data_IF_741066116327
#
_entry.id   IF_741066116327
#
_cell.length_a   1.000
_cell.length_b   1.000
_cell.length_c   1.000
_cell.angle_alpha   90.00
_cell.angle_beta   90.00
_cell.angle_gamma   90.00
#
_symmetry.space_group_name_H-M   'P 1'
#
loop_
_entity.id
_entity.type
_entity.pdbx_description
1 polymer ?
#
# COMPACT_ATOMS: atom_id res chain seq x y z
N UNK A 1 -9.70 21.76 0.43
CA UNK A 1 -10.07 21.05 1.55
C UNK A 1 -11.48 20.25 1.62
N UNK A 2 -11.43 19.03 2.05
CA UNK A 2 -12.72 17.90 2.37
C UNK A 2 -12.58 18.01 3.79
N UNK A 3 -13.55 18.50 4.19
CA UNK A 3 -13.75 18.18 5.70
C UNK A 3 -14.13 16.72 6.02
N UNK A 4 -13.92 15.77 7.16
CA UNK A 4 -14.53 14.71 7.29
C UNK A 4 -14.89 14.37 8.90
N UNK A 5 -16.31 14.06 8.99
CA UNK A 5 -16.71 14.25 10.82
C UNK A 5 -16.84 12.44 10.63
N UNK A 6 -15.66 12.15 11.62
CA UNK A 6 -15.86 10.40 12.30
C UNK A 6 -16.83 10.51 13.49
N UNK A 7 -17.54 9.53 14.21
CA UNK A 7 -18.59 9.43 15.24
C UNK A 7 -17.27 7.77 15.93
N UNK A 8 -18.18 7.62 16.97
CA UNK A 8 -18.16 6.09 17.38
C UNK A 8 -18.19 5.18 16.05
N UNK A 9 -17.11 4.24 16.02
CA UNK A 9 -17.20 3.11 15.00
C UNK A 9 -16.65 3.71 13.54
N UNK A 10 -16.23 4.92 13.94
CA UNK A 10 -15.32 5.54 12.41
C UNK A 10 -14.08 4.93 12.50
N UNK A 11 -13.28 4.55 11.30
CA UNK A 11 -11.92 4.55 11.10
C UNK A 11 -11.72 5.49 9.85
N UNK A 12 -10.67 6.11 10.32
CA UNK A 12 -9.72 7.50 9.19
C UNK A 12 -8.53 6.73 8.89
N UNK A 13 -8.49 6.62 7.62
CA UNK A 13 -7.26 6.12 6.73
C UNK A 13 -6.40 7.50 6.51
N UNK A 14 -5.30 7.56 7.14
CA UNK A 14 -4.07 8.32 6.87
C UNK A 14 -3.05 7.67 5.89
N UNK A 15 -2.67 8.32 4.92
CA UNK A 15 -1.69 7.36 3.57
C UNK A 15 -0.52 8.47 4.08
N UNK A 16 0.38 7.89 3.64
CA UNK A 16 1.71 8.00 3.31
C UNK A 16 2.01 9.05 1.92
N UNK A 17 2.26 10.39 2.69
CA UNK A 17 2.17 11.38 1.23
C UNK A 17 0.75 12.81 1.54
N UNK A 18 -0.48 12.34 2.55
CA UNK A 18 -1.40 13.58 2.75
C UNK A 18 -1.03 14.10 3.97
N UNK A 19 -1.29 15.32 3.66
CA UNK A 19 -1.08 16.25 4.85
C UNK A 19 -2.36 16.01 4.86
N UNK A 20 -3.09 15.77 6.32
CA UNK A 20 -4.15 16.18 7.37
C UNK A 20 -4.04 16.28 8.75
N UNK A 21 -5.14 17.01 8.66
CA UNK A 21 -4.85 18.43 10.16
C UNK A 21 -6.27 17.80 10.92
N UNK A 22 -6.20 17.77 12.05
CA UNK A 22 -7.32 17.80 13.33
C UNK A 22 -7.68 18.86 13.16
N UNK A 23 -9.19 18.84 12.95
CA UNK A 23 -9.50 20.34 13.21
C UNK A 23 -10.21 20.67 14.50
N UNK A 24 -10.96 19.70 15.02
CA UNK A 24 -11.47 19.45 16.26
C UNK A 24 -11.51 18.18 17.10
N UNK A 25 -11.51 18.10 17.94
CA UNK A 25 -11.47 16.73 18.74
C UNK A 25 -12.67 16.73 19.96
N UNK A 26 -13.35 15.89 20.56
CA UNK A 26 -14.39 16.01 21.63
C UNK A 26 -12.80 15.52 22.57
N UNK A 27 -13.16 15.90 24.18
CA UNK A 27 -12.73 15.60 25.17
C UNK A 27 -12.82 14.16 25.17
N UNK A 28 -13.79 13.25 25.19
CA UNK A 28 -14.32 12.24 25.81
C UNK A 28 -13.86 11.05 24.31
N UNK A 29 -13.16 11.27 23.58
CA UNK A 29 -12.63 10.50 22.34
C UNK A 29 -11.34 9.43 22.63
N UNK A 30 -11.81 7.82 22.54
CA UNK A 30 -11.03 6.60 22.73
C UNK A 30 -10.58 6.43 21.68
N UNK A 31 -9.58 6.22 21.40
CA UNK A 31 -9.19 4.94 19.79
C UNK A 31 -7.58 4.70 20.16
N UNK A 32 -7.64 3.85 18.62
CA UNK A 32 -6.67 3.63 18.69
C UNK A 32 -5.73 3.62 17.34
N UNK A 33 -4.32 4.23 17.47
CA UNK A 33 -3.98 4.32 15.92
C UNK A 33 -2.94 3.53 15.42
N UNK A 34 -3.34 2.89 14.92
CA UNK A 34 -2.43 2.09 13.89
C UNK A 34 -1.44 2.25 12.70
N UNK A 35 0.05 2.26 13.21
CA UNK A 35 0.83 2.37 11.38
C UNK A 35 1.38 1.38 11.34
N UNK A 36 1.52 0.74 10.41
CA UNK A 36 2.57 -0.03 9.44
C UNK A 36 2.99 0.05 8.36
N UNK A 37 4.44 -0.46 7.95
CA UNK A 37 5.14 0.12 6.81
C UNK A 37 4.37 -1.04 5.40
N UNK A 38 4.36 -0.32 4.20
CA UNK A 38 3.73 -1.03 3.36
C UNK A 38 4.36 -2.73 3.11
N UNK A 39 5.87 -2.77 4.00
CA UNK A 39 6.11 -4.05 3.46
C UNK A 39 5.76 -5.17 4.57
N UNK A 40 5.03 -4.58 5.64
CA UNK A 40 4.04 -5.80 6.27
C UNK A 40 3.17 -6.89 6.29
N UNK A 41 2.38 -6.28 5.60
CA UNK A 41 1.41 -6.77 4.49
C UNK A 41 1.31 -6.57 2.68
N UNK A 42 1.61 -7.95 2.52
CA UNK A 42 1.91 -8.02 1.19
C UNK A 42 0.60 -7.91 0.49
N UNK A 43 0.38 -7.46 -0.92
CA UNK A 43 -0.91 -7.54 -1.16
C UNK A 43 -1.81 -8.56 -1.87
N UNK A 44 -0.32 -9.88 -1.93
CA UNK A 44 -1.63 -10.94 -2.11
C UNK A 44 -2.25 -11.30 -0.75
N UNK A 45 -2.10 -11.09 0.43
CA UNK A 45 -2.93 -12.02 1.34
C UNK A 45 -4.12 -11.00 1.79
N UNK A 46 -4.00 -10.06 0.60
CA UNK A 46 -5.68 -9.10 1.60
C UNK A 46 -6.27 -9.28 -0.06
N UNK A 47 -7.98 -10.17 0.47
CA UNK A 47 -8.87 -9.78 -0.83
C UNK A 47 -8.88 -8.70 -1.89
N UNK A 48 -8.06 -9.17 -3.05
CA UNK A 48 -7.72 -7.75 -4.05
C UNK A 48 -8.49 -6.77 -4.36
N UNK A 49 -10.17 -7.66 -4.42
CA UNK A 49 -11.47 -6.78 -4.81
C UNK A 49 -11.79 -5.56 -4.06
N UNK A 50 -11.17 -5.58 -2.45
CA UNK A 50 -12.00 -5.03 -1.63
C UNK A 50 -10.57 -4.01 -1.01
N UNK A 51 -9.59 -4.24 -1.13
CA UNK A 51 -8.26 -3.92 -0.35
C UNK A 51 -8.40 -2.16 -0.91
N UNK A 52 -9.42 -1.68 -2.41
CA UNK A 52 -9.51 -0.49 -2.81
C UNK A 52 -9.59 0.70 -1.35
N UNK A 53 -10.64 0.01 -0.55
CA UNK A 53 -10.99 0.84 0.56
C UNK A 53 -10.13 1.78 1.19
N UNK A 54 -9.21 0.99 1.59
CA UNK A 54 -7.97 1.41 2.33
C UNK A 54 -6.82 2.36 1.62
N UNK A 55 -7.17 2.14 0.01
CA UNK A 55 -6.72 2.91 -0.68
C UNK A 55 -7.42 4.11 -1.15
N UNK A 56 -8.66 4.50 -1.00
CA UNK A 56 -9.56 5.10 -1.66
C UNK A 56 -10.39 6.31 -0.63
N UNK A 57 -10.81 5.55 -0.05
CA UNK A 57 -12.26 6.41 1.48
C UNK A 57 -11.32 6.57 2.35
N UNK A 58 -10.99 7.50 2.72
CA UNK A 58 -10.43 8.74 3.82
C UNK A 58 -10.44 7.98 5.01
N UNK A 59 -12.03 7.41 4.93
CA UNK A 59 -12.93 7.07 5.97
C UNK A 59 -13.80 5.74 5.96
N UNK A 60 -14.14 5.24 6.97
CA UNK A 60 -15.27 4.04 7.15
C UNK A 60 -15.90 3.87 8.07
N UNK A 61 -16.70 3.89 8.10
CA UNK A 61 -17.72 3.51 9.33
C UNK A 61 -17.81 1.66 9.79
N UNK A 62 -17.81 1.35 10.65
CA UNK A 62 -17.99 -0.02 10.94
C UNK A 62 -19.34 -0.02 11.50
N UNK A 63 -19.90 -1.70 10.94
CA UNK A 63 -20.92 -2.13 11.46
C UNK A 63 -20.71 -2.54 13.04
N UNK A 64 -21.84 -2.54 13.78
CA UNK A 64 -21.57 -2.77 15.23
C UNK A 64 -20.81 -3.99 15.53
N UNK A 65 -21.30 -5.00 15.16
CA UNK A 65 -20.24 -6.36 14.99
C UNK A 65 -18.99 -6.45 14.44
N UNK A 66 -18.65 -5.92 13.30
CA UNK A 66 -16.92 -5.17 13.22
C UNK A 66 -16.48 -4.85 14.01
N UNK A 67 -17.18 -3.83 14.56
CA UNK A 67 -16.91 -3.09 15.63
C UNK A 67 -16.11 -3.19 16.88
N UNK A 68 -17.34 -4.39 16.96
CA UNK A 68 -17.03 -4.68 18.71
C UNK A 68 -15.84 -6.28 18.64
N UNK A 69 -15.75 -6.36 17.32
CA UNK A 69 -14.76 -7.69 17.27
C UNK A 69 -13.35 -6.80 17.00
N UNK A 70 -13.41 -5.58 16.42
CA UNK A 70 -11.63 -4.99 15.81
C UNK A 70 -11.61 -4.92 17.47
N UNK A 71 -12.14 -3.71 18.29
CA UNK A 71 -12.01 -3.19 19.39
C UNK A 71 -11.44 -4.51 20.63
N UNK A 72 -11.69 -5.47 20.12
CA UNK A 72 -11.27 -7.03 21.13
C UNK A 72 -10.20 -7.20 20.49
N UNK A 73 -9.75 -7.19 19.41
CA UNK A 73 -8.76 -7.76 18.91
C UNK A 73 -7.50 -6.80 19.06
N UNK A 74 -7.68 -5.30 18.68
CA UNK A 74 -6.57 -4.36 19.04
C UNK A 74 -5.50 -4.31 20.48
N UNK A 75 -6.67 -4.85 21.40
CA UNK A 75 -5.73 -4.72 23.18
C UNK A 75 -5.15 -6.20 22.79
N UNK A 76 -5.41 -7.17 21.98
CA UNK A 76 -4.68 -8.46 22.23
C UNK A 76 -3.23 -8.11 21.48
N UNK A 77 -3.46 -7.37 20.15
CA UNK A 77 -2.61 -7.46 19.13
C UNK A 77 -1.68 -6.51 19.80
N UNK A 78 -1.65 -5.18 20.31
CA UNK A 78 -1.21 -4.48 21.38
C UNK A 78 -0.68 -4.98 22.45
N UNK A 79 -1.08 -6.05 23.21
CA UNK A 79 -0.19 -6.82 24.17
C UNK A 79 0.58 -8.09 23.25
N UNK A 80 0.26 -8.96 22.26
CA UNK A 80 1.60 -9.64 21.74
C UNK A 80 2.89 -8.69 21.08
N UNK A 81 2.38 -7.58 20.79
CA UNK A 81 3.42 -6.56 20.36
C UNK A 81 4.85 -6.35 21.80
N UNK A 82 4.14 -5.95 23.01
CA UNK A 82 4.30 -6.00 24.13
C UNK A 82 5.40 -7.37 24.82
N UNK A 83 4.92 -7.85 24.52
CA UNK A 83 5.15 -9.84 25.21
C UNK A 83 6.38 -9.91 24.25
N UNK A 84 6.42 -9.60 22.75
CA UNK A 84 7.72 -9.24 21.77
C UNK A 84 8.62 -8.63 21.67
N UNK A 85 8.51 -7.79 22.91
CA UNK A 85 9.72 -6.32 22.80
C UNK A 85 9.51 -5.73 21.90
N UNK A 86 8.09 -5.56 21.37
CA UNK A 86 7.68 -4.65 20.01
C UNK A 86 8.37 -5.33 18.59
N UNK A 87 8.80 -6.52 18.50
CA UNK A 87 9.35 -7.35 17.41
C UNK A 87 8.10 -8.14 16.55
N UNK A 88 8.04 -7.65 15.31
CA UNK A 88 6.71 -8.00 14.33
C UNK A 88 7.05 -9.21 13.96
N UNK A 89 6.34 -10.80 14.66
CA UNK A 89 6.06 -11.89 14.38
C UNK A 89 4.83 -12.18 13.82
N UNK A 90 5.00 -13.12 12.98
CA UNK A 90 3.52 -13.45 12.39
C UNK A 90 2.22 -13.71 12.59
N UNK A 91 2.48 -13.60 14.47
CA UNK A 91 0.79 -13.49 14.99
C UNK A 91 0.64 -12.37 15.07
N UNK A 92 1.13 -11.15 15.05
CA UNK A 92 0.90 -9.46 15.06
C UNK A 92 0.75 -9.31 13.40
N UNK A 93 1.17 -10.16 12.53
CA UNK A 93 1.23 -10.20 10.84
C UNK A 93 -0.40 -10.53 11.11
N UNK A 94 -0.72 -11.91 11.23
CA UNK A 94 -1.84 -12.15 11.00
C UNK A 94 -2.93 -11.78 11.30
N UNK A 95 -2.72 -10.82 12.66
CA UNK A 95 -3.91 -10.48 13.29
C UNK A 95 -4.26 -9.10 12.55
N UNK A 96 -3.25 -8.49 12.51
CA UNK A 96 -3.25 -7.13 11.18
C UNK A 96 -4.21 -7.45 10.49
N UNK A 97 -3.67 -8.20 9.83
CA UNK A 97 -4.80 -9.37 8.72
C UNK A 97 -6.30 -9.44 8.75
N UNK A 98 -5.96 -10.09 10.12
CA UNK A 98 -7.24 -10.53 10.32
C UNK A 98 -8.11 -8.98 10.17
N UNK A 99 -7.78 -8.25 11.19
CA UNK A 99 -8.53 -6.99 11.51
C UNK A 99 -8.90 -6.23 9.93
N UNK A 100 -7.86 -6.52 9.05
CA UNK A 100 -8.26 -5.50 7.60
C UNK A 100 -9.11 -6.13 6.90
N UNK A 101 -9.13 -7.07 7.12
CA UNK A 101 -10.09 -8.53 6.04
C UNK A 101 -11.44 -8.21 6.82
N UNK A 102 -11.62 -7.88 8.10
CA UNK A 102 -12.74 -7.91 9.23
C UNK A 102 -13.62 -6.51 8.74
N UNK A 103 -12.71 -5.05 8.62
CA UNK A 103 -12.94 -3.82 7.79
C UNK A 103 -13.33 -4.02 6.86
N UNK A 104 -12.62 -4.91 5.53
CA UNK A 104 -13.66 -4.92 4.05
C UNK A 104 -14.79 -5.92 4.56
N UNK A 105 -14.48 -6.50 5.32
CA UNK A 105 -15.89 -7.22 5.74
C UNK A 105 -17.48 -7.05 5.75
N UNK A 106 -17.26 -5.35 6.30
CA UNK A 106 -18.10 -4.51 6.79
C UNK A 106 -19.09 -4.42 5.36
N UNK A 107 -20.55 -4.65 5.73
CA UNK A 107 -21.32 -4.72 4.83
C UNK A 107 -21.30 -3.96 4.21
N UNK A 108 -21.49 -4.17 2.88
CA UNK A 108 -21.62 -3.50 1.71
C UNK A 108 -22.53 -2.78 0.63
N UNK A 109 -23.74 -2.80 1.35
CA UNK A 109 -25.07 -1.84 0.86
C UNK A 109 -25.04 -0.49 1.19
N UNK A 110 -23.73 0.40 2.26
CA UNK A 110 -23.89 1.54 2.54
C UNK A 110 -23.02 2.08 1.58
N UNK A 111 -21.83 1.63 1.67
CA UNK A 111 -20.87 2.04 0.51
C UNK A 111 -20.79 1.58 -0.73
N UNK A 112 -22.02 0.91 -1.27
CA UNK A 112 -21.86 0.88 -3.02
C UNK A 112 -23.19 2.14 -3.50
N UNK A 113 -22.22 3.45 -2.73
CA UNK A 113 -22.48 4.37 -3.89
C UNK A 113 -20.92 4.11 -5.17
N UNK A 114 -21.44 3.55 -6.14
CA UNK A 114 -21.12 2.68 -7.32
C UNK A 114 -19.39 3.52 -7.10
N UNK A 115 -18.68 2.35 -7.70
CA UNK A 115 -17.02 2.73 -8.01
C UNK A 115 -17.44 3.48 -8.86
N UNK A 116 -17.16 4.70 -9.22
CA UNK A 116 -16.69 5.72 -10.39
C UNK A 116 -16.02 5.01 -11.40
N UNK A 117 -16.71 5.24 -12.76
CA UNK A 117 -15.81 5.05 -13.72
C UNK A 117 -14.10 5.23 -13.78
N UNK A 118 -13.88 5.94 -13.28
CA UNK A 118 -12.18 6.34 -12.61
C UNK A 118 -11.66 5.51 -12.09
N UNK A 119 -12.41 5.17 -10.83
CA UNK A 119 -12.08 3.94 -9.98
C UNK A 119 -11.96 2.83 -10.06
N UNK A 120 -13.00 2.89 -10.95
CA UNK A 120 -12.65 0.63 -11.47
C UNK A 120 -11.43 0.80 -12.18
N UNK A 121 -11.58 1.67 -13.07
CA UNK A 121 -10.15 1.77 -14.07
C UNK A 121 -8.67 1.60 -13.19
N UNK A 122 -8.61 2.38 -12.06
CA UNK A 122 -7.62 2.89 -11.60
C UNK A 122 -7.04 1.46 -10.54
N UNK A 123 -8.17 0.74 -10.19
CA UNK A 123 -8.08 -1.02 -9.48
C UNK A 123 -7.57 -1.39 -10.75
N UNK A 124 -8.03 -1.92 -11.79
CA UNK A 124 -8.11 -2.48 -12.99
C UNK A 124 -6.50 -2.23 -13.36
N UNK A 125 -5.88 -1.28 -13.27
CA UNK A 125 -4.81 -0.59 -13.41
C UNK A 125 -3.82 -1.15 -12.95
N UNK A 126 -4.22 -1.10 -11.86
CA UNK A 126 -2.96 -1.44 -10.15
C UNK A 126 -2.85 -3.10 -10.38
N UNK A 127 -4.13 -4.02 -11.00
CA UNK A 127 -4.14 -5.92 -11.05
C UNK A 127 -3.57 -5.71 -11.92
N UNK A 128 -3.44 -5.22 -13.09
CA UNK A 128 -2.77 -5.38 -14.16
C UNK A 128 -1.12 -5.09 -13.95
N UNK A 129 -0.77 -4.21 -13.18
CA UNK A 129 0.58 -3.85 -12.82
C UNK A 129 1.06 -5.15 -12.36
N UNK A 130 0.92 -5.22 -11.19
CA UNK A 130 1.33 -6.24 -10.18
C UNK A 130 1.61 -7.33 -11.30
N UNK A 131 0.90 -7.83 -12.57
CA UNK A 131 0.79 -9.22 -13.35
C UNK A 131 1.63 -8.70 -14.43
N UNK A 132 2.13 -7.40 -14.56
CA UNK A 132 2.90 -7.16 -15.68
C UNK A 132 4.02 -5.91 -15.73
N UNK A 133 4.20 -5.73 -14.57
CA UNK A 133 5.13 -4.50 -14.58
C UNK A 133 6.71 -5.14 -14.55
N UNK A 134 7.17 -6.49 -14.85
CA UNK A 134 8.36 -6.64 -14.70
C UNK A 134 8.69 -6.80 -16.77
N UNK A 135 7.05 -7.03 -17.17
CA UNK A 135 7.43 -7.43 -18.32
C UNK A 135 7.43 -6.13 -19.36
N UNK A 136 6.01 -5.06 -18.53
CA UNK A 136 5.70 -4.44 -19.72
C UNK A 136 5.69 -2.99 -18.72
N UNK A 137 6.79 -1.80 -19.24
CA UNK A 137 6.82 -0.70 -18.59
C UNK A 137 6.04 0.50 -19.56
N UNK A 138 5.27 0.38 -20.78
CA UNK A 138 4.60 1.42 -21.33
C UNK A 138 3.36 1.67 -20.79
N UNK A 139 2.78 2.97 -20.07
CA UNK A 139 1.13 3.18 -20.35
C UNK A 139 0.37 2.97 -20.81
N UNK A 140 0.56 3.09 -22.20
CA UNK A 140 0.20 2.39 -23.35
C UNK A 140 -0.42 1.09 -23.17
N UNK A 141 0.40 0.10 -22.94
CA UNK A 141 0.52 -1.72 -22.52
C UNK A 141 -0.85 -1.73 -22.09
N UNK A 142 -1.28 -0.77 -20.16
CA UNK A 142 -2.29 -0.98 -19.71
C UNK A 142 -3.42 -0.23 -20.33
N UNK A 143 -3.41 0.35 -20.99
CA UNK A 143 -4.46 1.46 -21.87
C UNK A 143 -5.24 0.72 -22.79
N UNK A 144 -4.42 0.02 -23.47
CA UNK A 144 -5.11 -1.09 -24.12
C UNK A 144 -5.43 -2.65 -23.66
N UNK A 145 -5.02 -2.76 -22.44
CA UNK A 145 -5.65 -3.72 -21.73
C UNK A 145 -6.70 -3.38 -21.52
N UNK A 146 -7.24 -2.49 -20.82
CA UNK A 146 -8.31 -1.52 -20.48
C UNK A 146 -9.09 -1.21 -21.13
N UNK A 147 -9.23 -1.10 -22.84
CA UNK A 147 -9.72 -0.46 -23.53
C UNK A 147 -9.87 1.19 -22.98
N UNK A 148 -9.09 1.58 -23.09
CA UNK A 148 -9.39 3.06 -22.77
C UNK A 148 -7.62 3.98 -23.01
N UNK A 149 -7.81 5.48 -23.69
CA UNK A 149 -6.57 5.93 -24.13
C UNK A 149 -5.59 6.08 -23.48
N UNK A 150 -4.32 6.10 -23.26
CA UNK A 150 -3.39 6.61 -22.40
C UNK A 150 -3.72 7.81 -21.61
N UNK A 151 -4.43 9.25 -21.95
CA UNK A 151 -4.64 10.36 -21.45
C UNK A 151 -5.79 9.82 -20.45
N UNK A 152 -6.86 9.26 -21.02
CA UNK A 152 -8.08 8.81 -20.01
C UNK A 152 -7.51 8.23 -18.60
N UNK A 153 -6.77 7.12 -18.89
CA UNK A 153 -5.91 6.36 -18.07
C UNK A 153 -5.64 6.81 -16.97
N UNK A 154 -4.36 7.91 -17.49
CA UNK A 154 -3.61 8.97 -16.78
C UNK A 154 -4.69 9.73 -16.11
N UNK A 155 -5.57 10.25 -16.44
CA UNK A 155 -6.65 11.39 -15.89
C UNK A 155 -7.34 10.25 -14.42
N UNK A 156 -7.85 9.05 -14.71
CA UNK A 156 -8.50 8.29 -13.80
C UNK A 156 -7.96 7.84 -12.83
N UNK A 157 -6.05 7.28 -12.98
CA UNK A 157 -5.45 7.14 -12.17
C UNK A 157 -5.10 8.28 -11.37
N UNK A 158 -4.61 9.68 -11.95
CA UNK A 158 -4.09 10.53 -11.10
C UNK A 158 -4.73 11.24 -10.63
N UNK A 159 -6.07 11.32 -11.01
CA UNK A 159 -7.61 12.03 -10.21
C UNK A 159 -7.98 10.93 -9.01
N UNK A 160 -7.27 9.59 -8.99
CA UNK A 160 -7.74 8.77 -7.94
C UNK A 160 -6.72 8.78 -6.71
N UNK A 161 -5.61 8.60 -7.29
CA UNK A 161 -3.94 8.61 -6.86
C UNK A 161 -2.95 9.51 -6.44
N UNK A 162 -3.35 10.93 -6.78
CA UNK A 162 -2.50 11.60 -6.94
C UNK A 162 -1.49 11.57 -7.75
N UNK A 163 -1.38 10.38 -8.52
CA UNK A 163 0.59 9.90 -8.86
C UNK A 163 -0.22 9.67 -10.85
N UNK A 164 0.54 9.79 -11.31
CA UNK A 164 1.03 9.14 -12.82
C UNK A 164 0.63 7.88 -12.83
N UNK A 165 -0.09 6.93 -13.48
CA UNK A 165 0.25 5.44 -14.24
C UNK A 165 1.97 5.56 -14.59
N UNK A 166 2.99 6.33 -14.80
CA UNK A 166 4.26 6.07 -14.68
C UNK A 166 4.72 5.71 -13.70
N UNK A 167 4.10 6.81 -12.74
CA UNK A 167 5.00 6.89 -11.42
C UNK A 167 4.77 5.54 -10.76
N UNK A 168 3.42 5.12 -10.72
CA UNK A 168 3.12 3.67 -10.37
C UNK A 168 3.96 2.74 -10.80
N UNK A 169 4.05 2.55 -12.31
CA UNK A 169 5.15 1.43 -12.62
C UNK A 169 6.23 1.65 -12.05
N UNK A 170 6.80 2.87 -12.05
CA UNK A 170 8.28 3.08 -11.44
C UNK A 170 8.39 2.62 -10.07
N UNK A 171 7.51 2.93 -9.64
CA UNK A 171 7.39 2.62 -8.10
C UNK A 171 7.17 1.68 -7.71
N UNK A 172 6.36 0.69 -8.53
CA UNK A 172 6.15 -0.87 -8.25
C UNK A 172 7.48 -1.35 -8.64
N UNK A 173 8.49 -1.27 -9.78
CA UNK A 173 9.62 -1.90 -10.23
C UNK A 173 10.48 -1.67 -9.18
N UNK A 174 10.94 -0.49 -8.48
CA UNK A 174 11.85 -0.25 -7.12
C UNK A 174 11.29 -0.87 -6.01
N UNK A 175 10.35 -0.98 -5.58
CA UNK A 175 9.70 -1.74 -4.82
C UNK A 175 10.12 -3.50 -4.73
N UNK A 176 9.75 -3.62 -6.07
CA UNK A 176 10.24 -4.75 -6.08
C UNK A 176 11.75 -5.24 -6.20
N UNK A 177 12.36 -4.62 -6.79
CA UNK A 177 13.73 -4.30 -6.42
C UNK A 177 14.37 -4.53 -5.05
N UNK A 178 13.72 -3.67 -4.48
CA UNK A 178 14.65 -3.77 -2.90
C UNK A 178 14.37 -5.07 -2.18
N UNK A 179 13.27 -6.07 -2.93
CA UNK A 179 13.81 -7.72 -2.36
C UNK A 179 14.34 -8.47 -2.66
N UNK A 180 14.40 -8.09 -4.18
CA UNK A 180 15.54 -8.33 -5.07
C UNK A 180 17.48 -8.35 -4.63
N UNK A 181 17.25 -7.45 -4.01
CA UNK A 181 18.37 -6.44 -3.57
C UNK A 181 19.28 -7.06 -2.16
N UNK A 182 18.36 -7.68 -1.23
CA UNK A 182 18.38 -9.34 -0.15
C UNK A 182 19.07 -10.21 -0.94
N UNK A 183 18.97 -10.29 -2.17
CA UNK A 183 19.61 -11.55 -2.61
C UNK A 183 21.36 -11.39 -3.06
N UNK A 184 21.87 -12.65 -3.36
CA UNK A 184 23.44 -12.41 -3.96
C UNK A 184 23.44 -12.05 -5.28
N UNK A 185 22.44 -11.48 -5.99
CA UNK A 185 22.44 -11.50 -7.19
C UNK A 185 23.03 -10.14 -7.37
N UNK A 186 23.89 -10.07 -8.65
CA UNK A 186 24.78 -8.85 -9.03
C UNK A 186 23.38 -7.57 -8.87
N UNK A 187 23.74 -6.40 -8.97
CA UNK A 187 22.87 -5.69 -9.33
C UNK A 187 22.59 -5.20 -10.93
N UNK A 188 23.11 -5.55 -11.84
CA UNK A 188 23.08 -5.51 -12.99
C UNK A 188 22.32 -6.86 -13.26
N UNK A 189 22.21 -7.72 -13.13
CA UNK A 189 21.59 -8.98 -12.94
C UNK A 189 20.13 -8.84 -13.01
N UNK A 190 19.94 -7.95 -11.33
CA UNK A 190 18.87 -8.01 -10.98
C UNK A 190 17.91 -6.81 -11.86
N UNK A 191 18.67 -5.50 -12.94
CA UNK A 191 18.15 -5.24 -13.16
C UNK A 191 17.76 -5.67 -14.86
N UNK A 192 18.47 -6.75 -15.39
CA UNK A 192 17.86 -7.09 -16.48
C UNK A 192 16.96 -8.43 -16.06
N UNK A 193 16.27 -8.86 -15.00
CA UNK A 193 15.73 -9.26 -14.61
C UNK A 193 14.20 -9.00 -14.15
N UNK A 194 14.33 -7.35 -13.92
CA UNK A 194 13.03 -6.41 -14.01
C UNK A 194 13.38 -5.67 -14.98
N UNK A 195 14.02 -6.21 -16.77
CA UNK A 195 13.67 -6.15 -18.09
C UNK A 195 13.64 -4.42 -17.94
N UNK A 196 14.78 -4.04 -17.12
CA UNK A 196 15.31 -2.48 -17.61
C UNK A 196 16.37 -2.44 -18.76
N UNK A 197 16.56 -2.01 -19.73
CA UNK A 197 17.70 -1.95 -20.84
C UNK A 197 19.15 -1.60 -20.87
N UNK A 198 19.25 -1.25 -19.93
CA UNK A 198 20.63 -1.04 -18.55
C UNK A 198 20.34 -0.63 -17.24
N UNK A 199 21.63 -1.13 -16.57
CA UNK A 199 21.62 -1.27 -15.36
C UNK A 199 22.16 0.11 -14.86
N UNK A 200 22.37 1.14 -15.57
CA UNK A 200 22.71 2.18 -15.51
C UNK A 200 21.07 3.33 -15.33
N UNK A 201 20.22 2.90 -16.02
CA UNK A 201 18.96 3.32 -16.11
C UNK A 201 18.08 2.83 -15.15
N UNK A 202 18.25 1.50 -14.34
CA UNK A 202 18.02 1.50 -12.93
C UNK A 202 18.28 2.20 -11.99
N UNK A 203 19.83 2.32 -12.19
CA UNK A 203 20.23 2.84 -10.61
C UNK A 203 19.89 4.11 -10.64
N UNK A 204 19.85 4.89 -11.75
CA UNK A 204 19.65 6.15 -11.56
C UNK A 204 17.89 6.56 -11.57
N UNK A 205 17.10 5.47 -11.98
CA UNK A 205 15.67 5.19 -11.19
C UNK A 205 15.11 4.80 -9.99
N UNK A 206 15.78 3.82 -9.59
CA UNK A 206 16.18 3.30 -8.25
C UNK A 206 16.84 5.02 -7.09
N UNK A 207 17.53 5.52 -7.42
CA UNK A 207 18.06 7.02 -6.57
C UNK A 207 17.26 7.39 -7.02
N UNK A 208 16.49 7.85 -7.59
CA UNK A 208 15.34 9.26 -8.09
C UNK A 208 14.14 8.82 -7.24
N UNK A 209 13.70 7.30 -6.71
CA UNK A 209 12.97 7.04 -6.15
C UNK A 209 12.85 6.46 -4.96
N UNK A 210 13.95 6.36 -4.31
CA UNK A 210 14.47 5.70 -2.94
C UNK A 210 15.47 6.60 -2.68
N UNK A 211 16.03 7.84 -2.97
CA UNK A 211 17.13 8.87 -2.98
C UNK A 211 18.74 8.40 -2.75
N UNK A 212 18.52 6.97 -2.74
CA UNK A 212 19.72 6.06 -2.52
C UNK A 212 20.29 5.27 -3.80
N UNK A 213 21.62 4.93 -4.01
CA UNK A 213 21.96 3.96 -4.68
C UNK A 213 21.58 2.45 -4.15
N UNK A 214 21.22 1.70 -5.42
CA UNK A 214 20.87 -0.06 -5.14
C UNK A 214 21.82 -0.50 -4.24
N UNK A 215 23.39 0.03 -4.82
CA UNK A 215 24.24 -0.42 -3.96
C UNK A 215 24.48 -0.34 -2.48
N UNK A 216 23.98 1.51 -2.11
CA UNK A 216 24.57 1.78 -1.06
C UNK A 216 22.51 1.11 -0.12
N UNK A 217 21.67 0.89 -0.56
CA UNK A 217 20.81 0.06 0.08
C UNK A 217 20.90 -0.93 0.33
N UNK A 218 21.74 -2.00 -0.40
CA UNK A 218 22.48 -3.63 0.06
C UNK A 218 23.17 -3.06 1.02
N UNK A 219 24.02 -2.19 1.21
CA UNK A 219 24.92 -1.67 2.39
C UNK A 219 24.46 -1.94 3.51
N UNK A 220 23.64 -0.68 2.98
CA UNK A 220 22.94 -0.61 4.63
C UNK A 220 22.27 -1.96 5.39
N UNK A 221 21.08 -2.71 3.96
CA UNK A 221 21.10 -3.52 4.99
C UNK A 221 21.53 -4.22 5.44
N UNK A 222 22.75 -4.74 4.69
CA UNK A 222 24.02 -5.93 5.35
C UNK A 222 24.31 -5.35 6.37
N UNK A 223 24.64 -4.05 6.50
CA UNK A 223 25.19 -3.55 8.21
C UNK A 223 24.23 -3.97 9.16
N UNK A 224 22.94 -3.96 8.93
CA UNK A 224 21.92 -3.60 9.79
C UNK A 224 21.25 -4.76 10.17
N UNK A 225 21.31 -6.00 9.43
CA UNK A 225 21.82 -7.22 9.45
C UNK A 225 22.58 -8.08 10.51
N UNK A 226 24.14 -7.20 10.29
CA UNK A 226 25.16 -8.03 11.29
C UNK A 226 24.75 -7.59 13.09
N UNK A 227 24.03 -6.53 12.97
CA UNK A 227 24.45 -5.90 14.20
C UNK A 227 23.54 -6.07 15.35
N UNK A 228 22.72 -7.26 14.24
CA UNK A 228 21.46 -8.24 15.18
C UNK A 228 22.04 -9.93 15.67
N UNK A 229 23.07 -9.44 15.60
CA UNK A 229 23.95 -11.28 15.84
C UNK A 229 24.67 -11.30 17.16
#
# INVERSE_FOLDING_TARGET
NKEYHAEKGGVIFIKQGTITATVELSDDIEGFFLAYENNILSEQELPKHKSSIFFMTPFLNLDSLTYGTITQLLPIMEQELWLNNLNINDIVVTMLHLILIKMLSTDSDTHHKSATRPMELSLQFRDLLFKYHVVEKRVAFYADKLSVTESYLNKCVKGVTQKSPKQWINEIDINYSKALLHSSKDIAEIAYELNFHTASHFTQLFKKISGITPKEYRTQFLNNSRISV
#
